data_IF_133511937728
#
_entry.id   IF_133511937728
#
_cell.length_a   1.000
_cell.length_b   1.000
_cell.length_c   1.000
_cell.angle_alpha   90.00
_cell.angle_beta   90.00
_cell.angle_gamma   90.00
#
_symmetry.space_group_name_H-M   'P 1'
#
loop_
_entity.id
_entity.type
_entity.pdbx_description
1 polymer ?
#
# COMPACT_ATOMS: atom_id res chain seq x y z
N UNK A 1 9.46 -23.93 -0.99
CA UNK A 1 8.18 -24.01 -0.83
C UNK A 1 7.75 -22.96 0.15
N UNK A 2 6.82 -22.20 -0.64
CA UNK A 2 5.98 -20.90 -0.08
C UNK A 2 5.27 -21.31 1.25
N UNK A 3 5.08 -20.26 2.39
CA UNK A 3 4.12 -20.88 3.25
C UNK A 3 2.90 -20.54 2.48
N UNK A 4 1.51 -21.51 2.44
CA UNK A 4 0.40 -21.02 1.83
C UNK A 4 -0.56 -19.87 3.40
N UNK A 5 0.09 -19.79 4.27
CA UNK A 5 -0.52 -18.34 5.25
C UNK A 5 0.17 -17.48 4.92
N UNK A 6 0.72 -16.97 4.22
CA UNK A 6 1.56 -15.74 3.65
C UNK A 6 0.50 -15.40 2.05
N UNK A 7 -0.24 -14.34 2.53
CA UNK A 7 -1.22 -13.77 1.44
C UNK A 7 -0.65 -12.88 0.01
N UNK A 8 -0.61 -13.40 -1.14
CA UNK A 8 -0.59 -12.80 -2.38
C UNK A 8 0.27 -11.37 -2.49
N UNK A 9 -0.90 -10.77 -1.60
CA UNK A 9 -0.25 -9.30 -1.31
C UNK A 9 -0.94 -8.78 -0.04
N UNK A 10 0.07 -7.95 0.48
CA UNK A 10 -0.19 -7.66 1.75
C UNK A 10 -0.51 -6.17 1.86
N UNK A 11 -1.30 -5.65 2.37
CA UNK A 11 -1.57 -4.07 2.45
C UNK A 11 -1.11 -4.30 3.85
N UNK A 12 -0.34 -2.92 4.31
CA UNK A 12 -0.01 -2.10 5.21
C UNK A 12 -0.09 -1.08 5.78
N UNK A 13 -0.88 -0.93 6.67
CA UNK A 13 -1.73 0.20 7.25
C UNK A 13 -1.98 0.72 8.29
N UNK A 14 -1.55 2.36 8.61
CA UNK A 14 -1.39 3.03 10.19
C UNK A 14 -2.88 2.64 10.71
N UNK A 15 -3.65 1.94 10.57
CA UNK A 15 -4.74 1.84 11.15
C UNK A 15 -4.70 1.09 12.36
N UNK A 16 -5.78 1.12 13.80
CA UNK A 16 -5.33 0.25 14.87
C UNK A 16 -5.81 -1.05 14.48
N UNK A 17 -5.38 -1.77 15.36
CA UNK A 17 -5.17 -3.27 15.44
C UNK A 17 -6.70 -3.97 14.77
N UNK A 18 -6.61 -4.40 13.88
CA UNK A 18 -7.93 -5.28 13.16
C UNK A 18 -8.67 -4.61 12.04
N UNK A 19 -8.51 -3.10 12.49
CA UNK A 19 -9.10 -2.65 11.19
C UNK A 19 -8.44 -2.40 9.54
N UNK A 20 -6.64 -3.48 9.74
CA UNK A 20 -5.74 -3.12 8.27
C UNK A 20 -7.09 -4.36 7.33
N UNK A 21 -7.06 -5.33 8.25
CA UNK A 21 -8.12 -6.86 7.36
C UNK A 21 -9.35 -6.32 7.07
N UNK A 22 -10.25 -5.12 8.17
CA UNK A 22 -11.36 -5.51 8.18
C UNK A 22 -11.50 -4.62 6.55
N UNK A 23 -10.67 -3.84 6.42
CA UNK A 23 -10.57 -2.31 5.09
C UNK A 23 -10.31 -3.15 3.65
N UNK A 24 -8.99 -4.43 3.58
CA UNK A 24 -9.18 -5.19 3.00
C UNK A 24 -10.47 -6.12 2.60
N UNK A 25 -10.90 -6.79 3.13
CA UNK A 25 -11.95 -7.53 3.14
C UNK A 25 -12.96 -6.74 2.75
N UNK A 26 -13.31 -5.54 3.05
CA UNK A 26 -14.61 -4.45 2.69
C UNK A 26 -14.42 -4.08 1.13
N UNK A 27 -13.06 -3.97 0.62
CA UNK A 27 -12.79 -3.63 -0.32
C UNK A 27 -11.75 -4.53 -1.88
N UNK A 28 -12.10 -5.41 -1.37
CA UNK A 28 -11.22 -6.57 -2.26
C UNK A 28 -12.68 -7.11 -2.95
N UNK A 29 -12.43 -7.21 -4.22
CA UNK A 29 -13.63 -7.59 -5.36
C UNK A 29 -13.89 -9.15 -5.09
N UNK A 30 -15.16 -10.12 -4.68
CA UNK A 30 -15.20 -11.25 -4.34
C UNK A 30 -14.71 -12.19 -4.97
N UNK A 31 -14.44 -11.91 -6.37
CA UNK A 31 -13.74 -12.34 -7.24
C UNK A 31 -11.97 -12.68 -6.77
N UNK A 32 -11.72 -11.85 -6.00
CA UNK A 32 -9.95 -11.96 -5.48
C UNK A 32 -10.25 -12.43 -4.21
N UNK A 33 -11.36 -12.58 -3.36
CA UNK A 33 -11.22 -13.01 -2.02
C UNK A 33 -10.11 -14.10 -1.98
N UNK A 34 -9.78 -13.66 -0.33
CA UNK A 34 -7.92 -14.23 0.22
C UNK A 34 -7.10 -14.29 -0.99
N UNK A 35 -6.92 -13.25 -1.61
CA UNK A 35 -5.92 -12.90 -2.19
C UNK A 35 -4.72 -12.20 -1.75
N UNK A 36 -5.77 -11.05 -0.64
CA UNK A 36 -5.18 -10.15 -0.09
C UNK A 36 -5.37 -10.25 1.18
N UNK A 37 -4.23 -9.28 1.93
CA UNK A 37 -4.72 -9.57 3.65
C UNK A 37 -4.37 -8.30 3.65
N UNK A 38 -4.80 -7.46 4.90
CA UNK A 38 -4.50 -6.15 5.71
C UNK A 38 -3.57 -6.49 6.74
N UNK A 39 -2.18 -5.56 7.35
CA UNK A 39 -1.94 -5.19 8.65
C UNK A 39 -1.88 -4.28 8.53
N UNK A 40 -2.54 -3.97 10.05
CA UNK A 40 -2.42 -2.67 11.17
C UNK A 40 -1.02 -2.40 11.65
N UNK A 41 -0.50 -1.56 11.30
CA UNK A 41 0.75 -0.88 11.96
C UNK A 41 0.47 0.06 12.70
N UNK A 42 -0.10 0.15 13.61
CA UNK A 42 -0.74 1.56 14.30
C UNK A 42 0.31 2.83 14.84
N UNK A 43 1.57 1.41 15.93
CA UNK A 43 2.96 1.95 16.02
C UNK A 43 4.33 2.06 14.97
N UNK A 44 3.63 1.88 13.88
CA UNK A 44 4.83 2.14 12.47
C UNK A 44 6.42 1.70 12.40
N UNK A 45 5.96 0.18 13.49
CA UNK A 45 6.88 -0.59 13.29
C UNK A 45 7.62 -1.10 11.90
N UNK A 46 6.60 -1.82 10.83
CA UNK A 46 6.50 -2.07 9.62
C UNK A 46 7.03 -0.85 9.25
N UNK A 47 6.67 0.03 8.70
CA UNK A 47 6.82 1.61 8.38
C UNK A 47 8.23 1.86 7.86
N UNK A 48 8.58 1.50 9.72
CA UNK A 48 10.17 2.40 9.98
C UNK A 48 11.06 1.39 9.37
N UNK A 49 10.67 -0.27 9.52
CA UNK A 49 11.72 -1.10 9.43
C UNK A 49 11.54 -1.34 7.99
N UNK A 50 10.68 -0.91 6.90
CA UNK A 50 10.66 -1.29 5.08
C UNK A 50 11.62 0.46 5.38
N UNK A 51 11.72 1.56 6.31
CA UNK A 51 12.49 2.86 5.71
C UNK A 51 11.17 3.41 5.01
N UNK A 52 9.79 3.16 5.31
CA UNK A 52 9.08 3.91 4.56
C UNK A 52 8.97 5.78 4.68
N UNK A 53 9.46 6.73 3.16
CA UNK A 53 9.68 7.47 3.49
C UNK A 53 8.35 8.11 3.87
N UNK A 54 8.72 9.47 4.48
CA UNK A 54 7.71 11.00 4.44
C UNK A 54 7.71 11.76 3.26
N UNK A 55 7.08 11.99 2.46
CA UNK A 55 6.86 13.40 1.68
C UNK A 55 6.89 14.53 2.47
N UNK A 56 7.34 15.83 1.06
CA UNK A 56 6.94 17.42 2.53
C UNK A 56 5.86 17.50 1.25
N UNK A 57 5.25 19.04 1.38
CA UNK A 57 4.36 19.83 0.98
C UNK A 57 4.43 19.69 -0.63
N UNK A 58 5.14 19.74 -0.95
CA UNK A 58 5.37 19.10 -2.61
C UNK A 58 4.87 18.14 -2.99
N UNK A 59 4.90 17.36 -2.90
CA UNK A 59 4.80 15.43 -2.92
C UNK A 59 3.85 15.17 -2.01
N UNK A 60 2.94 15.46 -1.25
CA UNK A 60 1.56 15.86 -0.76
C UNK A 60 0.51 16.80 -1.20
N UNK A 61 1.28 17.95 -1.59
CA UNK A 61 0.26 18.66 -2.52
C UNK A 61 0.46 19.53 -3.58
N UNK A 62 1.45 18.99 -4.34
CA UNK A 62 1.64 19.43 -5.85
C UNK A 62 0.93 18.89 -6.49
N UNK A 63 0.79 20.03 -7.97
CA UNK A 63 0.19 19.24 -8.80
C UNK A 63 -0.09 18.24 -9.60
N UNK A 64 1.01 17.00 -9.20
CA UNK A 64 1.22 16.06 -9.81
C UNK A 64 -0.16 15.55 -8.39
N UNK A 65 0.17 15.08 -7.27
CA UNK A 65 -1.01 14.73 -6.15
C UNK A 65 -2.17 15.58 -6.48
N UNK A 66 -2.63 16.66 -6.82
CA UNK A 66 -3.59 17.34 -7.26
C UNK A 66 -4.49 16.41 -8.31
N UNK A 67 -3.58 16.11 -9.30
CA UNK A 67 -3.85 15.21 -10.54
C UNK A 67 -4.14 13.67 -10.32
N UNK A 68 -3.75 12.97 -9.78
CA UNK A 68 -3.86 12.42 -8.93
C UNK A 68 -5.29 11.88 -8.33
N UNK A 69 -5.51 12.82 -7.98
CA UNK A 69 -6.83 13.33 -6.74
C UNK A 69 -7.90 13.22 -7.47
N UNK A 70 -7.80 14.14 -8.65
CA UNK A 70 -8.98 14.45 -9.81
C UNK A 70 -9.05 13.28 -10.33
N UNK A 71 -8.36 12.37 -11.11
CA UNK A 71 -8.41 10.84 -11.83
C UNK A 71 -9.09 10.06 -10.59
N UNK A 72 -8.68 10.08 -9.46
CA UNK A 72 -9.29 9.50 -8.40
C UNK A 72 -10.93 9.67 -8.29
N UNK A 73 -11.18 10.79 -8.34
CA UNK A 73 -13.01 11.65 -7.86
C UNK A 73 -13.57 11.27 -9.27
N UNK A 74 -12.50 11.08 -10.66
CA UNK A 74 -13.77 11.27 -11.51
C UNK A 74 -13.82 9.59 -11.88
N UNK A 75 -13.18 8.40 -11.36
CA UNK A 75 -13.51 6.99 -10.81
C UNK A 75 -13.95 6.76 -9.73
N UNK A 76 -14.89 7.60 -9.36
CA UNK A 76 -15.95 7.63 -8.09
C UNK A 76 -15.23 7.37 -6.59
N UNK A 77 -13.73 7.63 -6.46
CA UNK A 77 -13.39 7.37 -5.10
C UNK A 77 -13.01 8.87 -4.63
N UNK A 78 -13.12 9.11 -3.72
CA UNK A 78 -13.26 9.88 -2.75
C UNK A 78 -12.52 9.74 -1.43
N UNK A 79 -12.62 11.03 -1.08
CA UNK A 79 -10.95 11.21 0.34
C UNK A 79 -11.86 10.47 1.33
N UNK A 80 -11.29 9.29 1.79
CA UNK A 80 -11.68 8.71 3.24
C UNK A 80 -11.35 9.50 4.34
N UNK A 81 -11.75 9.08 5.51
CA UNK A 81 -11.47 8.87 6.82
C UNK A 81 -9.78 9.05 7.15
N UNK A 82 -9.03 10.72 7.32
CA UNK A 82 -7.27 10.63 8.01
C UNK A 82 -7.05 9.40 8.37
N UNK A 83 -6.95 8.34 8.37
CA UNK A 83 -6.24 7.32 9.40
C UNK A 83 -4.69 7.04 9.52
N UNK A 84 -3.66 7.16 10.54
CA UNK A 84 -2.54 7.83 10.89
C UNK A 84 -1.54 8.72 10.20
N UNK A 85 -0.50 8.51 9.85
CA UNK A 85 0.32 10.15 9.26
C UNK A 85 0.13 10.35 7.52
N UNK A 86 -0.78 10.62 7.36
CA UNK A 86 -0.99 11.64 5.98
C UNK A 86 0.24 11.86 5.31
N UNK A 87 1.29 12.09 5.63
CA UNK A 87 2.50 12.46 5.01
C UNK A 87 3.22 11.04 4.28
N UNK A 88 3.12 9.98 4.67
CA UNK A 88 3.44 9.09 4.16
C UNK A 88 3.64 8.44 2.78
N UNK A 89 4.51 8.60 1.87
CA UNK A 89 4.59 8.32 1.19
C UNK A 89 4.32 6.69 0.70
N UNK A 90 4.00 6.72 -0.07
CA UNK A 90 3.22 5.28 -1.00
C UNK A 90 4.46 4.35 -1.27
N UNK A 91 4.89 3.49 -0.94
CA UNK A 91 5.65 2.59 -0.96
C UNK A 91 5.29 0.99 -1.22
N UNK A 92 6.01 0.52 -2.61
CA UNK A 92 5.59 -0.94 -2.81
C UNK A 92 6.82 -2.08 -2.25
N UNK A 93 6.94 -3.40 -1.89
CA UNK A 93 8.15 -3.94 -1.71
C UNK A 93 7.45 -5.14 -2.47
N UNK A 94 8.82 -6.11 -3.02
CA UNK A 94 8.17 -7.78 -2.89
C UNK A 94 9.39 -8.34 -2.36
N UNK A 95 8.65 -8.95 -1.85
CA UNK A 95 9.87 -10.23 -0.58
C UNK A 95 9.78 -11.67 -1.19
N UNK A 96 11.00 -12.19 -1.45
CA UNK A 96 11.07 -13.88 -1.37
C UNK A 96 11.95 -14.08 -0.52
N UNK A 97 10.79 -14.79 0.40
CA UNK A 97 10.98 -15.24 1.80
C UNK A 97 11.41 -13.71 2.62
N UNK A 98 12.24 -13.72 3.46
CA UNK A 98 12.83 -12.65 4.42
C UNK A 98 13.38 -11.37 3.25
N UNK A 99 14.01 -11.30 2.21
CA UNK A 99 14.66 -10.72 1.30
C UNK A 99 13.69 -9.75 0.59
N UNK A 100 14.38 -8.53 0.36
CA UNK A 100 13.38 -7.34 -0.23
C UNK A 100 14.07 -7.62 -1.79
N UNK A 101 13.61 -8.78 -2.83
CA UNK A 101 14.02 -8.44 -3.92
C UNK A 101 13.43 -7.18 -5.04
N UNK A 102 12.70 -6.42 -5.07
CA UNK A 102 12.16 -5.13 -5.56
C UNK A 102 11.68 -4.24 -4.59
N UNK A 103 12.09 -2.90 -4.86
CA UNK A 103 11.18 -1.97 -4.19
C UNK A 103 10.67 -0.91 -5.30
N UNK A 104 9.50 -0.05 -4.92
CA UNK A 104 9.38 0.79 -4.98
C UNK A 104 8.69 2.35 -4.37
N UNK A 105 9.13 3.08 -4.64
CA UNK A 105 8.62 4.25 -3.54
C UNK A 105 8.34 5.62 -4.15
N UNK A 106 6.86 6.10 -3.84
CA UNK A 106 6.58 6.71 -4.84
C UNK A 106 7.10 8.30 -4.37
N UNK A 107 6.78 9.14 -5.58
CA UNK A 107 7.21 10.63 -5.53
C UNK A 107 6.44 11.79 -5.15
N UNK A 108 5.36 11.17 -5.00
CA UNK A 108 3.64 12.07 -4.40
C UNK A 108 2.68 10.74 -4.05
N UNK A 109 1.84 11.56 -3.16
CA UNK A 109 0.72 10.43 -2.15
C UNK A 109 -0.32 9.77 -3.25
N UNK A 110 -0.20 10.50 -4.08
CA UNK A 110 -1.42 9.40 -5.36
C UNK A 110 -0.32 8.50 -6.34
N UNK A 111 0.70 8.85 -5.99
CA UNK A 111 1.67 7.92 -6.87
C UNK A 111 1.66 6.42 -6.79
N UNK A 112 1.95 5.24 -7.87
CA UNK A 112 1.71 4.08 -7.89
C UNK A 112 2.81 3.37 -8.66
N UNK A 113 3.27 2.32 -8.52
CA UNK A 113 4.24 1.80 -10.22
C UNK A 113 3.58 1.61 -10.82
N UNK A 114 4.02 0.99 -12.13
CA UNK A 114 3.51 0.73 -12.86
C UNK A 114 3.38 -1.20 -12.74
N UNK A 115 2.06 -1.94 -12.53
CA UNK A 115 1.82 -2.81 -12.47
C UNK A 115 2.71 -3.94 -13.54
N UNK A 116 2.54 -3.58 -14.70
CA UNK A 116 3.31 -4.45 -15.41
C UNK A 116 5.07 -4.32 -15.25
N UNK A 117 5.36 -3.62 -14.36
CA UNK A 117 6.51 -3.54 -14.14
C UNK A 117 6.99 -4.27 -12.90
N UNK A 118 6.15 -4.51 -12.19
CA UNK A 118 6.12 -5.05 -10.84
C UNK A 118 6.41 -6.84 -11.01
N UNK A 119 7.79 -6.99 -10.61
CA UNK A 119 8.24 -8.29 -10.25
C UNK A 119 7.34 -9.19 -10.39
N UNK A 120 6.75 -10.55 -10.66
CA UNK A 120 6.03 -11.76 -10.29
C UNK A 120 6.50 -12.27 -8.87
N UNK A 121 6.03 -12.71 -8.04
CA UNK A 121 6.93 -13.99 -7.05
C UNK A 121 7.07 -14.87 -8.15
N UNK A 122 8.33 -15.45 -7.93
CA UNK A 122 8.57 -16.58 -8.25
C UNK A 122 8.33 -17.96 -7.30
N UNK A 123 8.09 -17.65 -6.40
CA UNK A 123 7.84 -18.44 -5.07
C UNK A 123 7.07 -19.69 -5.01
N UNK A 124 7.53 -20.54 -5.56
CA UNK A 124 6.95 -21.74 -5.88
C UNK A 124 6.08 -22.56 -4.73
#
# INVERSE_FOLDING_TARGET
MRDPSIPRIVFVVMAAAGDGERYVDAHTPSEAAGTAAGIADPDKVLHRAFGVPRGGWREMFGLRAWAAGVRATVRGKTIGAKVGDGWTLPTWVVLDGAEVTWRWTGTHAGDRPDFGEVPRSTAA
#
